data_IF_737285860327
#
_entry.id   IF_737285860327
#
_cell.length_a   1.000
_cell.length_b   1.000
_cell.length_c   1.000
_cell.angle_alpha   90.00
_cell.angle_beta   90.00
_cell.angle_gamma   90.00
#
_symmetry.space_group_name_H-M   'P 1'
#
loop_
_entity.id
_entity.type
_entity.pdbx_description
1 polymer ?
#
# COMPACT_ATOMS: atom_id res chain seq x y z
N UNK A 1 29.02 -13.40 1.51
CA UNK A 1 28.35 -11.43 1.18
C UNK A 1 27.22 -12.45 0.49
N UNK A 2 25.55 -12.19 1.00
CA UNK A 2 25.37 -10.93 2.26
C UNK A 2 24.25 -11.32 3.17
N UNK A 3 24.73 -11.04 4.28
CA UNK A 3 23.09 -10.64 5.12
C UNK A 3 22.45 -10.15 5.04
N UNK A 4 20.91 -11.05 5.06
CA UNK A 4 20.02 -9.80 5.25
C UNK A 4 19.13 -10.81 6.07
N UNK A 5 19.53 -10.62 7.71
CA UNK A 5 18.53 -11.01 8.59
C UNK A 5 17.96 -9.63 8.61
N UNK A 6 16.39 -9.90 8.37
CA UNK A 6 15.71 -8.72 8.98
C UNK A 6 14.52 -9.39 10.12
N UNK A 7 14.58 -9.55 10.66
CA UNK A 7 13.80 -9.10 12.09
C UNK A 7 13.54 -8.06 12.32
N UNK A 8 11.76 -7.75 11.79
CA UNK A 8 11.19 -7.03 12.65
C UNK A 8 9.99 -7.24 13.02
N UNK A 9 9.92 -7.71 14.40
CA UNK A 9 8.90 -7.84 14.88
C UNK A 9 8.84 -5.94 15.43
N UNK A 10 7.45 -5.13 15.63
CA UNK A 10 7.40 -4.08 15.84
C UNK A 10 5.85 -3.72 15.95
N UNK A 11 5.10 -3.23 16.43
CA UNK A 11 4.17 -2.70 17.33
C UNK A 11 3.16 -2.11 16.53
N UNK A 12 1.73 -3.05 17.03
CA UNK A 12 0.25 -2.33 17.48
C UNK A 12 0.63 -0.72 17.27
N UNK A 13 0.48 -0.27 16.18
CA UNK A 13 -0.03 1.61 16.23
C UNK A 13 -1.59 1.62 15.87
N UNK A 14 -1.64 2.40 16.80
CA UNK A 14 -3.35 3.20 16.64
C UNK A 14 -2.86 4.30 15.66
N UNK A 15 -3.69 4.10 14.47
CA UNK A 15 -3.42 4.71 13.50
C UNK A 15 -4.09 5.94 13.17
N UNK A 16 -3.51 7.30 13.42
CA UNK A 16 -4.27 8.41 13.11
C UNK A 16 -4.74 8.62 11.16
N UNK A 17 -6.32 8.33 11.28
CA UNK A 17 -7.07 8.45 10.13
C UNK A 17 -6.36 9.64 9.20
N UNK A 18 -5.82 9.83 9.10
CA UNK A 18 -5.02 11.33 8.01
C UNK A 18 -4.62 10.18 6.70
N UNK A 19 -4.84 11.14 5.41
CA UNK A 19 -4.30 10.42 4.33
C UNK A 19 -2.56 10.34 4.30
N UNK A 20 -2.52 10.78 5.10
CA UNK A 20 -0.66 11.39 4.77
C UNK A 20 -0.63 9.34 5.84
N UNK A 21 -1.18 9.07 6.83
CA UNK A 21 -0.71 7.81 7.50
C UNK A 21 -0.81 6.73 6.66
N UNK A 22 -1.93 6.43 5.72
CA UNK A 22 -2.45 5.79 4.48
C UNK A 22 -0.85 5.81 3.42
N UNK A 23 -0.85 6.95 3.49
CA UNK A 23 0.55 7.06 2.27
C UNK A 23 1.71 6.34 2.98
N UNK A 24 2.16 6.80 3.94
CA UNK A 24 2.90 6.06 4.40
C UNK A 24 3.14 4.97 5.00
N UNK A 25 2.03 4.36 5.05
CA UNK A 25 1.96 3.04 5.18
C UNK A 25 2.09 1.92 3.68
N UNK A 26 1.55 2.84 3.15
CA UNK A 26 1.75 1.94 1.47
C UNK A 26 3.02 2.35 1.11
N UNK A 27 3.77 3.19 1.46
CA UNK A 27 5.28 3.35 0.89
C UNK A 27 6.09 2.17 2.06
N UNK A 28 5.54 2.74 3.19
CA UNK A 28 6.58 1.36 3.80
C UNK A 28 6.26 -0.04 3.90
N UNK A 29 5.15 -0.62 3.67
CA UNK A 29 4.62 -2.13 2.87
C UNK A 29 5.29 -2.37 1.61
N UNK A 30 5.35 -1.42 0.59
CA UNK A 30 6.27 -1.57 -0.53
C UNK A 30 7.89 -1.89 -0.18
N UNK A 31 8.26 -0.56 0.06
CA UNK A 31 9.68 -0.85 0.96
C UNK A 31 10.34 -1.98 1.33
N UNK A 32 9.50 -2.74 2.10
CA UNK A 32 9.14 -3.85 2.86
C UNK A 32 9.74 -5.06 1.78
N UNK A 33 8.91 -5.24 0.71
CA UNK A 33 8.85 -6.11 -0.15
C UNK A 33 10.01 -5.51 -1.71
N UNK A 34 10.02 -4.82 -1.86
CA UNK A 34 10.72 -4.02 -3.20
C UNK A 34 11.55 -2.76 -3.24
N UNK A 35 12.77 -2.37 -3.80
CA UNK A 35 13.31 -0.72 -3.30
C UNK A 35 12.90 0.24 -3.88
N UNK A 36 12.06 1.06 -3.10
CA UNK A 36 11.28 2.39 -3.80
C UNK A 36 12.38 3.27 -4.60
N UNK A 37 12.36 3.65 -5.66
CA UNK A 37 12.93 4.87 -6.27
C UNK A 37 12.70 6.18 -5.66
N UNK A 38 13.53 6.79 -4.81
CA UNK A 38 13.79 8.03 -3.81
C UNK A 38 13.60 9.08 -4.56
N UNK A 39 13.39 8.95 -5.87
CA UNK A 39 13.71 9.97 -6.39
C UNK A 39 12.81 10.71 -7.31
N UNK A 40 11.97 9.79 -7.57
CA UNK A 40 10.56 9.76 -8.94
C UNK A 40 9.39 10.45 -8.03
N UNK A 41 8.42 10.71 -8.96
CA UNK A 41 6.99 10.86 -8.38
C UNK A 41 6.43 9.33 -7.68
N UNK A 42 6.53 9.20 -6.74
CA UNK A 42 6.34 7.89 -6.47
C UNK A 42 4.38 8.24 -6.11
N UNK A 43 3.56 9.18 -5.87
CA UNK A 43 2.45 8.99 -6.30
C UNK A 43 1.84 8.53 -7.59
N UNK A 44 2.59 8.71 -8.86
CA UNK A 44 2.13 8.21 -10.13
C UNK A 44 3.13 6.83 -10.51
N UNK A 45 3.51 6.47 -9.35
CA UNK A 45 4.51 5.19 -9.83
C UNK A 45 3.90 3.93 -9.70
N UNK A 46 3.34 3.37 -10.71
CA UNK A 46 2.45 2.24 -11.31
C UNK A 46 3.54 1.16 -10.84
N UNK A 47 3.16 0.57 -9.23
CA UNK A 47 4.09 -0.35 -8.93
C UNK A 47 3.75 -1.84 -9.21
N UNK A 48 2.56 -1.89 -10.27
CA UNK A 48 2.24 -3.17 -10.49
C UNK A 48 3.00 -3.12 -12.32
N UNK A 49 2.82 -2.38 -13.03
CA UNK A 49 3.57 -2.20 -14.07
C UNK A 49 4.86 -2.57 -14.25
N UNK A 50 5.61 -1.79 -13.43
CA UNK A 50 6.85 -1.88 -13.03
C UNK A 50 7.53 -3.24 -12.58
N UNK A 51 6.42 -4.02 -12.12
CA UNK A 51 6.69 -5.40 -11.47
C UNK A 51 7.29 -5.42 -10.29
N UNK A 52 7.14 -4.48 -9.20
CA UNK A 52 7.15 -4.45 -8.04
C UNK A 52 6.99 -5.34 -7.13
N UNK A 53 5.47 -5.63 -7.56
CA UNK A 53 4.45 -6.48 -7.12
C UNK A 53 4.23 -7.29 -8.24
N UNK A 54 4.54 -8.30 -7.73
CA UNK A 54 3.75 -9.58 -8.40
C UNK A 54 2.71 -10.06 -7.88
N UNK A 55 1.45 -10.49 -9.09
CA UNK A 55 0.11 -10.90 -9.03
C UNK A 55 -0.25 -11.29 -7.70
N UNK A 56 0.84 -12.02 -7.22
CA UNK A 56 0.80 -12.92 -5.92
C UNK A 56 0.90 -11.76 -4.68
N UNK A 57 1.98 -10.82 -4.37
CA UNK A 57 1.76 -10.00 -3.80
C UNK A 57 1.16 -9.00 -3.39
N UNK A 58 0.14 -8.61 -4.76
CA UNK A 58 -0.67 -7.83 -5.12
C UNK A 58 -1.84 -8.01 -3.84
N UNK A 59 -2.20 -9.15 -3.81
CA UNK A 59 -3.41 -9.60 -3.31
C UNK A 59 -3.05 -9.33 -1.93
N UNK A 60 -2.02 -9.91 -1.23
CA UNK A 60 -1.47 -10.08 0.00
C UNK A 60 -1.52 -8.89 0.60
N UNK A 61 -1.10 -7.91 -0.64
CA UNK A 61 -1.00 -6.38 -0.32
C UNK A 61 -2.24 -5.71 0.48
N UNK A 62 -3.42 -6.05 -0.65
CA UNK A 62 -5.08 -6.13 -0.21
C UNK A 62 -5.24 -6.47 0.81
N UNK A 63 -5.19 -7.02 1.52
CA UNK A 63 -5.08 -8.29 2.56
C UNK A 63 -4.81 -7.50 3.95
N UNK A 64 -3.73 -7.07 3.55
CA UNK A 64 -2.92 -6.07 4.34
C UNK A 64 -3.47 -4.54 4.34
N UNK A 65 -3.79 -4.05 3.84
CA UNK A 65 -4.69 -2.93 3.64
C UNK A 65 -5.94 -3.00 4.47
N UNK A 66 -6.82 -3.91 3.61
CA UNK A 66 -8.09 -4.42 4.46
C UNK A 66 -7.77 -4.79 5.79
N UNK A 67 -7.26 -5.51 6.51
CA UNK A 67 -7.17 -5.72 7.46
C UNK A 67 -6.71 -4.31 8.40
N UNK A 68 -5.52 -3.77 8.31
CA UNK A 68 -5.45 -2.79 8.75
C UNK A 68 -5.83 -1.33 8.85
N UNK A 69 -6.79 -1.10 7.54
CA UNK A 69 -7.67 -0.29 8.21
C UNK A 69 -9.48 -0.49 8.24
N UNK A 70 -9.87 -1.82 7.84
CA UNK A 70 -10.90 -2.47 8.57
C UNK A 70 -12.19 -1.87 6.94
N UNK A 71 -11.31 -1.95 6.03
CA UNK A 71 -11.66 -1.75 4.50
C UNK A 71 -11.90 -3.26 3.60
N UNK A 72 -13.22 -3.16 2.86
CA UNK A 72 -13.35 -4.35 1.79
C UNK A 72 -12.68 -3.64 0.55
N UNK A 73 -12.15 -4.10 0.00
CA UNK A 73 -11.42 -3.37 -1.33
C UNK A 73 -11.92 -4.70 -2.49
N UNK A 74 -12.81 -3.66 -3.41
CA UNK A 74 -13.55 -4.82 -4.46
C UNK A 74 -12.67 -5.47 -5.54
N UNK A 75 -12.50 -6.48 -6.26
CA UNK A 75 -11.90 -6.60 -7.36
C UNK A 75 -11.96 -5.57 -8.36
N UNK A 76 -13.09 -5.09 -8.41
CA UNK A 76 -13.33 -3.98 -9.42
C UNK A 76 -12.40 -2.26 -8.88
N UNK A 77 -12.43 -2.30 -7.68
CA UNK A 77 -11.39 -1.25 -7.44
C UNK A 77 -9.91 -1.61 -7.80
N UNK A 78 -9.50 -2.94 -7.66
CA UNK A 78 -8.43 -4.02 -7.74
C UNK A 78 -7.68 -3.33 -9.62
N UNK A 79 -8.86 -3.39 -10.17
CA UNK A 79 -8.61 -3.20 -11.18
C UNK A 79 -8.30 -1.76 -11.79
N UNK A 80 -9.28 -0.81 -11.03
CA UNK A 80 -8.95 0.34 -11.62
C UNK A 80 -7.73 1.12 -11.48
N UNK A 81 -7.60 1.77 -12.50
CA UNK A 81 -6.28 2.59 -12.50
C UNK A 81 -5.89 3.77 -11.54
N UNK A 82 -6.65 4.19 -10.52
CA UNK A 82 -6.42 4.48 -9.25
C UNK A 82 -5.58 3.32 -8.52
N UNK A 83 -5.73 1.96 -8.18
CA UNK A 83 -5.54 1.25 -7.77
C UNK A 83 -3.89 0.47 -8.19
N UNK A 84 -3.86 0.79 -9.60
CA UNK A 84 -2.27 0.90 -10.32
C UNK A 84 -1.10 1.87 -9.23
N UNK A 85 -1.65 2.84 -8.78
CA UNK A 85 -1.10 4.16 -8.66
C UNK A 85 -0.62 4.28 -6.68
N UNK A 86 0.67 4.85 -6.34
CA UNK A 86 0.57 4.78 -4.73
C UNK A 86 -0.62 6.07 -4.62
N UNK A 87 -0.82 6.86 -5.28
CA UNK A 87 -1.63 8.18 -4.74
C UNK A 87 -2.94 8.02 -5.25
N UNK A 88 -3.32 7.22 -6.16
CA UNK A 88 -4.75 6.89 -6.30
C UNK A 88 -5.38 5.67 -5.61
N UNK A 89 -4.52 4.72 -5.15
CA UNK A 89 -4.37 3.71 -3.95
C UNK A 89 -5.08 4.26 -2.46
N UNK A 90 -4.17 5.49 -2.36
CA UNK A 90 -4.11 6.09 -1.01
C UNK A 90 -5.61 7.11 -0.87
N UNK A 91 -6.12 7.45 -2.18
CA UNK A 91 -7.22 8.36 -2.08
C UNK A 91 -8.62 7.56 -2.31
N UNK A 92 -8.44 6.28 -3.22
CA UNK A 92 -9.37 5.32 -2.75
C UNK A 92 -9.23 4.81 -1.59
N UNK A 93 -8.58 4.16 -0.40
CA UNK A 93 -8.44 3.59 0.79
C UNK A 93 -9.28 5.24 1.47
N UNK A 94 -8.76 6.50 1.28
CA UNK A 94 -9.27 7.39 2.39
C UNK A 94 -11.09 7.54 1.68
N UNK A 95 -11.42 7.71 0.72
CA UNK A 95 -12.62 7.63 0.06
C UNK A 95 -13.65 6.07 0.50
N UNK A 96 -13.41 5.17 0.93
CA UNK A 96 -13.59 4.50 1.26
C UNK A 96 -13.85 4.77 3.01
N UNK A 97 -13.05 5.04 4.10
CA UNK A 97 -13.00 5.30 5.10
C UNK A 97 -13.87 6.64 5.63
N UNK A 98 -14.10 7.65 4.27
CA UNK A 98 -14.92 8.42 4.72
C UNK A 98 -16.32 8.28 3.87
N UNK A 99 -16.47 7.22 3.35
CA UNK A 99 -18.25 6.73 3.03
C UNK A 99 -18.69 5.78 4.53
N UNK A 100 -17.78 5.22 5.28
CA UNK A 100 -18.74 4.87 6.26
C UNK A 100 -19.02 6.08 7.69
N UNK A 101 -19.14 6.84 7.25
CA UNK A 101 -19.83 7.80 8.42
C UNK A 101 -21.02 8.96 7.46
#
# INVERSE_FOLDING_TARGET
>A
MVRCRRNKDESRRVVMLDKDSIRDFILKTIEKKSRLPANENIDQFNYIDSGHIDSIGLIKFVLDLENEFGIDIAPEDMESEEFRTIGGLAALIEKHLRKRF
#
